data_IF_116456952853
#
_entry.id   IF_116456952853
#
_cell.length_a   1.000
_cell.length_b   1.000
_cell.length_c   1.000
_cell.angle_alpha   90.00
_cell.angle_beta   90.00
_cell.angle_gamma   90.00
#
_symmetry.space_group_name_H-M   'P 1'
#
loop_
_entity.id
_entity.type
_entity.pdbx_description
1 polymer ?
#
# COMPACT_ATOMS: atom_id res chain seq x y z
N UNK A 1 21.08 -21.75 7.85
CA UNK A 1 20.52 -20.85 7.07
C UNK A 1 20.38 -19.56 7.09
N UNK A 2 20.79 -18.71 6.86
CA UNK A 2 20.81 -17.23 6.46
C UNK A 2 19.79 -16.17 6.14
N UNK A 3 19.02 -15.89 6.89
CA UNK A 3 17.71 -15.17 6.03
C UNK A 3 18.37 -13.89 5.99
N UNK A 4 18.81 -13.11 5.03
CA UNK A 4 19.01 -11.79 4.49
C UNK A 4 17.91 -11.45 4.69
N UNK A 5 17.88 -10.45 5.98
CA UNK A 5 16.69 -9.58 5.83
C UNK A 5 16.39 -8.57 4.81
N UNK A 6 15.56 -8.55 3.94
CA UNK A 6 15.38 -7.99 2.83
C UNK A 6 14.91 -6.46 3.41
N UNK A 7 16.02 -5.59 3.85
CA UNK A 7 15.38 -4.22 4.23
C UNK A 7 15.12 -2.69 2.95
N UNK A 8 14.31 -1.44 3.60
CA UNK A 8 14.73 -0.62 2.53
C UNK A 8 15.62 -0.46 1.29
N UNK A 9 16.87 -0.48 1.58
CA UNK A 9 18.42 -0.85 0.89
C UNK A 9 18.16 -1.43 -0.31
N UNK A 10 17.85 -2.64 0.32
CA UNK A 10 17.99 -4.04 -0.43
C UNK A 10 16.88 -3.82 -1.69
N UNK A 11 15.54 -3.64 -1.58
CA UNK A 11 14.12 -3.19 -2.22
C UNK A 11 14.77 -2.16 -3.17
N UNK A 12 15.19 -1.20 -3.21
CA UNK A 12 15.24 -0.14 -3.76
C UNK A 12 16.58 -0.44 -4.81
N UNK A 13 17.71 -1.49 -4.41
CA UNK A 13 18.68 -1.94 -5.43
C UNK A 13 17.94 -2.87 -5.80
N UNK A 14 17.42 -3.52 -5.60
CA UNK A 14 16.29 -5.02 -6.11
C UNK A 14 15.89 -4.12 -7.45
N UNK A 15 15.20 -3.16 -7.47
CA UNK A 15 14.34 -1.81 -8.44
C UNK A 15 15.23 -1.45 -9.40
N UNK A 16 16.37 -1.11 -8.46
CA UNK A 16 17.38 -0.85 -9.57
C UNK A 16 17.91 -1.62 -10.49
N UNK A 17 18.23 -2.82 -10.06
CA UNK A 17 19.06 -3.92 -11.26
C UNK A 17 17.99 -4.62 -12.04
N UNK A 18 16.61 -4.62 -11.95
CA UNK A 18 15.86 -4.68 -12.40
C UNK A 18 14.73 -4.15 -12.76
N UNK A 19 14.77 -3.08 -13.60
CA UNK A 19 14.20 -1.58 -14.04
C UNK A 19 12.96 -2.45 -14.73
N UNK A 20 12.93 -3.65 -15.91
CA UNK A 20 11.35 -4.47 -16.21
C UNK A 20 11.02 -4.55 -15.43
N UNK A 21 10.72 -4.75 -13.52
CA UNK A 21 10.07 -5.58 -13.07
C UNK A 21 8.98 -4.94 -13.15
N UNK A 22 7.91 -5.85 -13.25
CA UNK A 22 6.32 -5.55 -13.29
C UNK A 22 5.62 -6.06 -12.01
N UNK A 23 5.94 -7.14 -11.37
CA UNK A 23 5.58 -7.42 -10.42
C UNK A 23 6.70 -7.91 -9.17
N UNK A 24 6.39 -7.35 -8.25
CA UNK A 24 7.25 -7.51 -6.93
C UNK A 24 6.36 -8.28 -5.79
N UNK A 25 7.03 -9.32 -5.42
CA UNK A 25 6.46 -9.98 -4.10
C UNK A 25 7.65 -9.98 -3.28
N UNK A 26 7.30 -9.28 -2.25
CA UNK A 26 8.26 -9.50 -0.96
C UNK A 26 7.56 -10.44 0.27
N UNK A 27 8.34 -11.49 0.69
CA UNK A 27 7.81 -12.32 2.00
C UNK A 27 8.11 -12.49 3.01
N UNK A 28 9.06 -11.46 3.50
CA UNK A 28 9.13 -10.65 4.76
C UNK A 28 10.35 -10.19 5.41
N UNK A 29 10.53 -9.01 5.53
CA UNK A 29 10.99 -7.34 5.55
C UNK A 29 11.22 -7.50 6.81
N UNK A 30 12.69 -7.37 7.64
CA UNK A 30 13.01 -6.96 9.02
C UNK A 30 12.84 -5.45 8.94
N UNK A 31 11.74 -4.65 9.45
CA UNK A 31 11.91 -3.26 9.51
C UNK A 31 12.97 -2.94 10.48
N UNK A 32 14.06 -2.41 9.27
CA UNK A 32 14.74 -0.88 10.09
C UNK A 32 13.70 -0.18 10.64
N UNK A 33 13.23 0.07 11.11
CA UNK A 33 12.43 1.44 11.46
C UNK A 33 12.79 2.54 11.66
N UNK A 34 14.19 2.41 11.76
CA UNK A 34 15.02 4.19 11.63
C UNK A 34 15.04 5.17 10.48
N UNK A 35 14.88 4.09 9.24
CA UNK A 35 15.15 4.34 7.90
C UNK A 35 14.24 5.48 7.71
N UNK A 36 14.19 7.21 7.43
CA UNK A 36 13.48 8.12 6.57
C UNK A 36 13.04 7.56 5.84
N UNK A 37 12.17 7.48 4.75
CA UNK A 37 11.73 7.13 3.44
C UNK A 37 11.79 8.22 2.98
N UNK A 38 12.84 8.35 1.54
CA UNK A 38 12.99 9.39 0.91
C UNK A 38 11.70 10.25 -0.12
N UNK A 39 10.99 11.71 0.62
CA UNK A 39 9.81 11.67 -0.26
C UNK A 39 10.26 12.41 -1.77
N UNK A 40 11.82 12.18 -2.24
CA UNK A 40 11.33 12.66 -3.40
C UNK A 40 12.41 11.39 -4.05
N UNK A 41 11.68 10.85 -5.36
CA UNK A 41 12.79 9.87 -5.99
C UNK A 41 14.65 10.30 -6.31
N UNK A 42 15.01 9.51 -6.73
CA UNK A 42 16.97 9.46 -6.69
C UNK A 42 16.16 9.71 -8.63
N UNK A 43 16.81 10.14 -9.09
CA UNK A 43 17.60 10.38 -10.90
C UNK A 43 16.86 8.73 -11.64
N UNK A 44 17.38 8.02 -11.11
CA UNK A 44 17.50 6.42 -11.12
C UNK A 44 16.01 5.88 -10.47
N UNK A 45 14.59 6.53 -10.56
CA UNK A 45 13.74 5.82 -9.65
C UNK A 45 13.51 4.41 -9.84
N UNK A 46 13.79 3.41 -8.85
CA UNK A 46 13.59 2.34 -9.04
C UNK A 46 11.99 2.06 -9.46
N UNK A 47 11.82 1.07 -10.13
CA UNK A 47 9.96 -0.02 -9.97
C UNK A 47 9.31 1.28 -10.74
N UNK A 48 9.85 2.00 -11.80
CA UNK A 48 9.12 2.74 -13.14
C UNK A 48 7.90 2.00 -13.85
N UNK A 49 8.65 0.66 -13.76
CA UNK A 49 7.92 -0.21 -14.91
C UNK A 49 6.69 -1.36 -13.81
N UNK A 50 6.73 -0.89 -12.75
CA UNK A 50 5.82 -1.58 -11.53
C UNK A 50 4.31 -1.56 -11.14
N UNK A 51 3.90 -3.06 -11.69
CA UNK A 51 2.50 -2.75 -11.97
C UNK A 51 1.79 -3.51 -10.78
N UNK A 52 2.59 -4.43 -9.88
CA UNK A 52 1.70 -5.19 -8.89
C UNK A 52 2.69 -5.16 -7.59
N UNK A 53 2.26 -4.55 -6.77
CA UNK A 53 3.25 -4.78 -5.41
C UNK A 53 2.26 -5.97 -4.24
N UNK A 54 3.19 -6.41 -3.58
CA UNK A 54 2.95 -8.16 -2.93
C UNK A 54 3.75 -7.74 -1.23
N UNK A 55 3.14 -7.89 -0.93
CA UNK A 55 3.90 -7.70 0.35
C UNK A 55 3.44 -8.28 1.89
N UNK A 56 4.15 -9.89 2.07
CA UNK A 56 3.61 -10.53 3.35
C UNK A 56 4.45 -10.29 4.30
N UNK A 57 4.34 -9.52 5.36
CA UNK A 57 4.81 -9.08 6.25
C UNK A 57 5.77 -8.18 6.51
N UNK A 58 5.96 -7.25 7.52
CA UNK A 58 6.57 -5.91 7.63
C UNK A 58 7.57 -5.21 6.62
N UNK A 59 7.78 -4.30 6.85
CA UNK A 59 8.51 -3.31 6.28
C UNK A 59 7.05 -2.04 5.89
N UNK A 60 6.75 -1.59 6.56
CA UNK A 60 6.23 -0.17 6.05
C UNK A 60 7.13 0.98 5.58
N UNK A 61 8.06 0.68 5.83
CA UNK A 61 9.50 1.70 5.24
C UNK A 61 9.29 1.48 3.36
N UNK A 62 8.99 -0.02 3.09
CA UNK A 62 9.19 -0.43 1.66
C UNK A 62 7.72 -0.25 1.14
N UNK A 63 7.09 -0.42 1.69
CA UNK A 63 5.38 -0.34 1.37
C UNK A 63 5.55 1.34 0.73
N UNK A 64 5.42 2.05 1.91
CA UNK A 64 5.49 3.35 1.44
C UNK A 64 6.39 4.25 0.54
N UNK A 65 7.87 3.84 0.03
CA UNK A 65 8.67 4.13 -0.19
C UNK A 65 7.98 3.73 -2.21
N UNK A 66 7.57 2.41 -1.91
CA UNK A 66 7.21 1.62 -3.37
C UNK A 66 5.85 2.64 -3.14
N UNK A 67 5.23 3.07 -2.86
CA UNK A 67 3.80 3.47 -2.98
C UNK A 67 4.04 5.09 -3.16
N UNK A 68 5.31 5.58 -2.16
CA UNK A 68 5.90 7.36 -3.17
C UNK A 68 6.17 7.30 -4.58
N UNK A 69 6.94 5.64 -5.22
CA UNK A 69 7.61 6.27 -6.55
C UNK A 69 7.00 5.58 -7.66
N UNK A 70 6.35 4.23 -7.27
CA UNK A 70 6.28 2.68 -8.16
C UNK A 70 4.62 4.36 -9.02
N UNK A 71 4.91 5.06 -9.81
CA UNK A 71 4.14 5.74 -10.69
C UNK A 71 2.76 5.27 -11.90
N UNK A 72 3.16 3.92 -11.96
CA UNK A 72 2.42 2.62 -12.62
C UNK A 72 1.81 1.60 -11.75
N UNK A 73 1.54 1.85 -10.49
CA UNK A 73 1.11 0.89 -9.70
C UNK A 73 -0.26 0.53 -9.86
N UNK A 74 -0.80 -0.79 -9.84
CA UNK A 74 -1.93 -0.96 -10.00
C UNK A 74 -2.91 -2.21 -9.31
N UNK A 75 -1.70 -2.56 -8.67
CA UNK A 75 -2.32 -3.62 -7.47
C UNK A 75 -0.97 -3.34 -6.49
N UNK A 76 -1.71 -3.33 -5.24
CA UNK A 76 -1.19 -3.17 -3.76
C UNK A 76 -1.59 -4.59 -2.64
N UNK A 77 -1.13 -5.45 -2.82
CA UNK A 77 -1.90 -6.64 -1.47
C UNK A 77 -0.73 -6.37 -0.37
N UNK A 78 -1.02 -6.16 0.59
CA UNK A 78 -0.56 -6.76 1.96
C UNK A 78 -1.09 -7.77 2.87
N UNK A 79 -0.48 -8.27 2.87
CA UNK A 79 -0.91 -9.93 3.55
C UNK A 79 -0.65 -10.10 4.90
N UNK A 80 -1.27 -10.48 5.70
CA UNK A 80 -0.79 -10.64 7.36
C UNK A 80 0.51 -11.47 7.54
N UNK A 81 1.17 -11.19 7.95
CA UNK A 81 2.44 -11.73 8.42
C UNK A 81 1.93 -12.70 10.14
N UNK A 82 3.04 -12.93 10.62
CA UNK A 82 3.02 -13.85 11.91
C UNK A 82 2.88 -13.04 12.65
N UNK A 83 2.08 -12.92 13.91
CA UNK A 83 1.45 -12.98 14.98
C UNK A 83 2.24 -11.44 15.75
N UNK A 84 4.19 -12.22 15.41
CA UNK A 84 5.13 -11.35 16.22
C UNK A 84 5.55 -10.56 15.60
N UNK A 85 5.34 -10.26 14.32
CA UNK A 85 6.15 -9.42 13.32
C UNK A 85 4.99 -7.81 13.27
N UNK A 86 4.87 -7.10 14.44
CA UNK A 86 4.62 -6.06 14.55
C UNK A 86 4.57 -4.83 12.93
N UNK A 87 3.46 -5.29 12.28
CA UNK A 87 3.21 -4.27 11.27
C UNK A 87 3.33 -2.43 11.72
N UNK A 88 4.04 -1.84 10.62
CA UNK A 88 3.88 0.13 11.25
C UNK A 88 2.49 0.23 10.99
N UNK A 89 2.45 0.95 12.29
CA UNK A 89 1.36 1.15 12.59
C UNK A 89 0.60 2.38 10.85
N UNK A 90 -0.29 2.17 9.86
CA UNK A 90 -0.38 3.00 8.62
C UNK A 90 -1.44 4.12 9.29
N UNK A 91 -1.14 5.07 9.31
CA UNK A 91 -1.94 6.20 9.58
C UNK A 91 -2.84 7.25 8.14
N UNK A 92 -3.73 7.70 8.71
CA UNK A 92 -4.21 8.61 7.61
C UNK A 92 -3.46 9.84 7.31
N UNK A 93 -2.51 10.43 7.97
CA UNK A 93 -1.52 11.22 7.80
C UNK A 93 -0.35 10.56 6.91
N UNK A 94 0.09 8.74 6.77
CA UNK A 94 0.66 8.50 6.29
C UNK A 94 0.36 8.28 4.18
N UNK A 95 -1.16 7.83 4.50
CA UNK A 95 -1.23 7.98 3.24
C UNK A 95 -2.14 9.13 2.39
N UNK A 96 -2.22 10.34 3.11
CA UNK A 96 -2.47 11.92 2.86
C UNK A 96 -1.25 11.90 2.08
N UNK A 97 -0.36 12.17 2.54
CA UNK A 97 1.28 12.50 2.31
C UNK A 97 2.04 11.38 1.61
N UNK A 98 1.43 10.43 1.02
CA UNK A 98 1.69 9.26 -0.15
C UNK A 98 0.93 10.07 -1.30
N UNK A 99 -0.21 10.17 -1.08
CA UNK A 99 -1.20 10.81 -1.90
C UNK A 99 -0.83 11.96 -3.12
N UNK A 100 -0.63 12.99 -1.69
CA UNK A 100 0.02 14.51 -2.22
C UNK A 100 1.19 14.57 -3.06
N UNK A 101 2.11 13.20 -3.01
CA UNK A 101 3.16 13.00 -3.83
C UNK A 101 3.26 12.26 -4.97
N UNK A 102 2.46 10.96 -4.95
CA UNK A 102 1.89 10.13 -5.91
C UNK A 102 0.39 9.57 -5.82
N UNK A 103 -0.73 10.79 -6.26
CA UNK A 103 -1.97 10.34 -6.61
C UNK A 103 -2.61 9.00 -6.71
N UNK A 104 -1.35 7.73 -7.13
CA UNK A 104 -1.33 6.77 -7.50
C UNK A 104 -2.62 6.36 -8.53
N UNK A 105 -2.31 7.38 -9.61
CA UNK A 105 -3.63 7.46 -11.07
C UNK A 105 -3.61 5.88 -11.22
N UNK A 106 -3.25 5.25 -11.30
CA UNK A 106 -3.43 3.88 -12.25
C UNK A 106 -3.39 3.00 -11.24
N UNK A 107 -3.52 3.13 -9.80
CA UNK A 107 -3.93 1.86 -8.53
C UNK A 107 -5.29 1.34 -8.96
N UNK A 108 -5.64 0.34 -9.10
CA UNK A 108 -7.12 -0.24 -9.52
C UNK A 108 -7.66 -1.41 -8.10
N UNK A 109 -6.60 -1.77 -7.19
CA UNK A 109 -6.98 -2.81 -6.29
C UNK A 109 -5.84 -2.00 -5.43
N UNK A 110 -6.53 -1.96 -4.14
CA UNK A 110 -5.54 -1.20 -2.58
C UNK A 110 -6.27 -2.67 -1.15
N UNK A 111 -5.42 -3.55 -0.80
CA UNK A 111 -5.32 -4.20 0.22
C UNK A 111 -4.48 -3.99 1.20
N UNK A 112 -5.09 -4.10 2.30
CA UNK A 112 -4.04 -3.77 3.49
C UNK A 112 -4.51 -4.73 4.52
N UNK A 113 -4.22 -6.43 4.85
CA UNK A 113 -4.88 -6.77 5.65
C UNK A 113 -3.70 -7.24 6.89
N UNK A 114 -3.51 -5.95 7.69
CA UNK A 114 -2.90 -5.54 8.63
C UNK A 114 -3.53 -4.61 9.62
N UNK A 115 -3.59 -4.73 10.76
CA UNK A 115 -3.97 -3.41 12.08
C UNK A 115 -3.52 -2.54 11.53
N UNK A 116 -4.46 -1.38 11.34
CA UNK A 116 -3.88 -0.20 11.05
C UNK A 116 -4.60 1.19 11.48
N UNK A 117 -4.53 2.18 11.47
CA UNK A 117 -4.81 3.35 12.14
C UNK A 117 -5.92 4.18 10.99
N UNK A 118 -6.13 3.48 9.62
CA UNK A 118 -6.96 4.14 8.38
C UNK A 118 -7.89 4.12 8.90
N UNK A 119 -8.80 5.16 8.38
CA UNK A 119 -10.40 5.27 8.77
C UNK A 119 -10.87 5.92 7.57
N UNK A 120 -11.92 6.24 7.49
CA UNK A 120 -12.87 6.79 6.98
C UNK A 120 -12.30 7.76 5.78
N UNK A 121 -11.36 8.90 6.63
CA UNK A 121 -11.08 9.61 5.97
C UNK A 121 -9.74 8.76 4.63
N UNK A 122 -9.18 7.73 5.15
CA UNK A 122 -8.03 7.50 4.11
C UNK A 122 -9.23 6.78 2.99
N UNK A 123 -10.22 6.26 3.41
CA UNK A 123 -11.15 5.44 1.97
C UNK A 123 -11.81 7.01 1.03
N UNK A 124 -12.07 8.01 1.93
CA UNK A 124 -11.95 8.97 0.89
C UNK A 124 -11.25 9.47 0.27
N UNK A 125 -10.15 9.95 0.77
CA UNK A 125 -8.97 9.77 0.12
C UNK A 125 -8.41 9.21 -0.92
N UNK A 126 -8.65 8.31 -0.88
CA UNK A 126 -8.43 7.12 -1.90
C UNK A 126 -9.31 6.80 -3.06
N UNK A 127 -11.01 6.75 -2.76
CA UNK A 127 -11.94 6.54 -3.60
C UNK A 127 -11.22 8.43 -4.75
N UNK A 128 -11.57 9.25 -3.80
CA UNK A 128 -10.64 10.59 -4.44
C UNK A 128 -9.84 11.00 -5.72
N UNK A 129 -8.79 10.19 -4.66
CA UNK A 129 -7.81 10.60 -5.25
C UNK A 129 -6.97 9.25 -6.63
N UNK A 130 -7.41 8.14 -6.50
CA UNK A 130 -7.09 7.58 -7.13
C UNK A 130 -8.45 6.74 -8.28
N UNK A 131 -8.77 7.77 -9.23
CA UNK A 131 -9.83 7.44 -10.41
C UNK A 131 -9.31 6.42 -10.99
N UNK A 132 -9.15 5.03 -10.90
CA UNK A 132 -8.92 3.82 -11.60
C UNK A 132 -9.09 2.75 -10.39
N UNK A 133 -9.62 3.43 -9.24
CA UNK A 133 -9.89 2.42 -7.83
C UNK A 133 -11.00 1.49 -7.70
N UNK A 134 -10.77 0.36 -8.61
CA UNK A 134 -12.08 -0.54 -8.44
C UNK A 134 -12.28 -1.43 -7.52
N UNK A 135 -11.37 -1.93 -6.07
CA UNK A 135 -11.42 -2.60 -5.71
C UNK A 135 -10.78 -2.20 -3.97
N UNK A 136 -11.24 -1.87 -2.83
CA UNK A 136 -10.82 -2.11 -1.52
C UNK A 136 -11.07 -2.96 -0.47
N UNK A 137 -9.96 -3.68 0.05
CA UNK A 137 -10.27 -4.55 0.61
C UNK A 137 -9.88 -4.80 2.08
N UNK A 138 -9.82 -5.48 2.94
CA UNK A 138 -9.80 -5.74 4.40
C UNK A 138 -10.01 -4.30 5.40
N UNK A 139 -10.36 -3.70 4.96
CA UNK A 139 -11.24 -2.82 5.68
C UNK A 139 -11.43 -3.10 6.84
N UNK A 140 -12.02 -4.14 7.78
CA UNK A 140 -12.17 -4.76 9.08
C UNK A 140 -10.86 -4.77 9.75
N UNK A 141 -9.81 -4.46 8.92
CA UNK A 141 -8.34 -4.37 10.00
C UNK A 141 -7.93 -3.12 9.91
N UNK A 142 -9.07 -1.84 9.35
CA UNK A 142 -8.42 -0.21 9.25
C UNK A 142 -9.69 -0.19 10.94
N UNK A 143 -9.40 1.43 11.10
CA UNK A 143 -10.29 1.80 12.02
C UNK A 143 -11.74 2.23 11.43
N UNK A 144 -11.93 1.35 11.00
CA UNK A 144 -13.18 1.53 10.27
C UNK A 144 -14.87 0.78 10.69
N UNK A 145 -15.14 1.81 11.43
CA UNK A 145 -16.57 0.87 11.95
C UNK A 145 -17.55 0.04 11.28
N UNK A 146 -18.44 -0.81 11.89
CA UNK A 146 -19.47 -2.00 10.94
C UNK A 146 -20.38 -0.94 10.34
N UNK A 147 -20.84 0.34 10.97
CA UNK A 147 -21.82 1.28 10.63
C UNK A 147 -21.09 2.14 9.46
N UNK A 148 -20.05 2.75 9.32
CA UNK A 148 -19.25 3.26 8.23
C UNK A 148 -19.08 2.32 7.24
N UNK A 149 -18.95 1.19 7.59
CA UNK A 149 -19.01 0.25 6.10
C UNK A 149 -20.28 0.03 5.62
N UNK A 150 -21.67 0.04 6.50
CA UNK A 150 -22.91 -0.19 5.64
C UNK A 150 -22.57 1.61 4.91
N UNK A 151 -22.45 2.86 5.59
CA UNK A 151 -22.84 3.94 4.89
C UNK A 151 -22.06 3.64 3.79
N UNK A 152 -20.74 3.05 3.31
CA UNK A 152 -19.86 3.33 2.65
C UNK A 152 -20.33 2.47 1.22
N UNK A 153 -21.29 1.14 1.59
CA UNK A 153 -22.12 0.76 0.74
C UNK A 153 -23.44 1.08 0.11
N UNK A 154 -23.69 1.67 1.20
CA UNK A 154 -24.97 2.75 0.33
C UNK A 154 -24.08 3.90 -0.34
N UNK A 155 -23.37 4.76 -0.60
CA UNK A 155 -22.52 5.53 -0.85
C UNK A 155 -22.25 5.18 -2.06
N UNK A 156 -21.42 4.04 -2.51
CA UNK A 156 -20.95 3.12 -3.36
C UNK A 156 -22.15 2.74 -4.51
N UNK A 157 -23.35 2.17 -3.87
CA UNK A 157 -24.68 2.14 -4.62
C UNK A 157 -24.91 3.86 -5.47
N UNK A 158 -25.27 4.19 -4.57
CA UNK A 158 -26.13 5.73 -4.88
C UNK A 158 -25.33 6.66 -6.36
N UNK A 159 -23.63 6.31 -5.71
CA UNK A 159 -22.65 6.90 -7.00
C UNK A 159 -22.26 5.86 -8.31
N UNK A 160 -23.20 4.82 -7.86
CA UNK A 160 -22.76 3.45 -9.19
C UNK A 160 -21.55 3.64 -9.32
N UNK A 161 -20.87 3.64 -8.20
CA UNK A 161 -19.22 2.64 -7.83
C UNK A 161 -19.26 1.75 -8.73
N UNK A 162 -17.84 1.59 -9.49
CA UNK A 162 -17.65 -0.02 -9.56
C UNK A 162 -16.77 -0.44 -8.69
N UNK A 163 -16.96 -0.48 -7.37
CA UNK A 163 -16.33 -0.51 -5.99
C UNK A 163 -16.48 -2.03 -5.59
N UNK A 164 -15.91 -2.90 -6.17
CA UNK A 164 -15.40 -4.05 -5.06
C UNK A 164 -15.01 -4.03 -3.45
N UNK A 165 -15.42 -4.34 -2.50
CA UNK A 165 -15.36 -4.26 -1.48
C UNK A 165 -15.59 -5.83 -0.64
N UNK A 166 -14.28 -6.18 0.09
CA UNK A 166 -14.58 -7.58 0.14
C UNK A 166 -13.86 -7.68 1.87
N UNK A 167 -15.05 -8.68 2.31
CA UNK A 167 -14.54 -8.76 3.91
C UNK A 167 -14.30 -10.01 3.72
N UNK A 168 -13.00 -10.11 3.62
CA UNK A 168 -12.31 -11.73 4.12
C UNK A 168 -12.90 -12.44 5.24
#
# INVERSE_FOLDING_TARGET
MMDHAVGLAHAVELGRQCPAVRVLKLASLRADESLAVPVHPPRDAPFRRLEEFHLYSGAGPVLEYVLLHALQLRRVSVTPGLPEEAAPAWTDATLRRILDVNPLAELASFSLACPCELTMDSVYSLLLGCPKLRALFDLNEWAVSQQQMCELQELVAVNNWDLEMGLL
#
